data_IF_537190338230
#
_entry.id   IF_537190338230
#
_cell.length_a   1.000
_cell.length_b   1.000
_cell.length_c   1.000
_cell.angle_alpha   90.00
_cell.angle_beta   90.00
_cell.angle_gamma   90.00
#
_symmetry.space_group_name_H-M   'P 1'
#
loop_
_entity.id
_entity.type
_entity.pdbx_description
1 polymer ?
#
# COMPACT_ATOMS: atom_id res chain seq x y z
N UNK A 1 -82.04 -8.02 4.80
CA UNK A 1 -83.10 -7.81 3.51
C UNK A 1 -82.33 -7.13 2.77
N UNK A 2 -82.03 -7.78 1.70
CA UNK A 2 -81.39 -7.49 0.27
C UNK A 2 -79.91 -7.02 0.14
N UNK A 3 -79.16 -7.99 -0.49
CA UNK A 3 -77.96 -8.09 -1.34
C UNK A 3 -77.69 -6.67 -2.49
N UNK A 4 -76.69 -6.18 -2.57
CA UNK A 4 -76.07 -5.58 -3.76
C UNK A 4 -74.72 -5.49 -4.15
N UNK A 5 -74.94 -6.86 -4.99
CA UNK A 5 -73.34 -6.62 -5.83
C UNK A 5 -72.90 -5.76 -6.80
N UNK A 6 -71.58 -5.69 -6.89
CA UNK A 6 -70.52 -4.69 -7.82
C UNK A 6 -70.07 -4.88 -8.34
N UNK A 7 -70.39 -5.57 -9.87
CA UNK A 7 -69.72 -6.28 -10.39
C UNK A 7 -68.41 -5.15 -10.59
N UNK A 8 -67.38 -5.99 -10.63
CA UNK A 8 -65.60 -5.85 -10.71
C UNK A 8 -65.78 -5.31 -13.02
N UNK A 9 -65.38 -4.09 -12.89
CA UNK A 9 -64.77 -4.13 -14.39
C UNK A 9 -63.69 -4.37 -14.89
N UNK A 10 -63.05 -5.04 -15.63
CA UNK A 10 -62.11 -5.74 -16.27
C UNK A 10 -60.62 -5.07 -16.61
N UNK A 11 -60.09 -5.07 -15.75
CA UNK A 11 -58.62 -4.16 -15.85
C UNK A 11 -58.16 -4.55 -17.67
N UNK A 12 -57.89 -3.74 -17.82
CA UNK A 12 -56.90 -3.85 -19.46
C UNK A 12 -55.35 -3.35 -19.23
N UNK A 13 -54.96 -5.01 -19.33
CA UNK A 13 -53.73 -4.87 -18.95
C UNK A 13 -52.87 -4.89 -20.74
N UNK A 14 -52.81 -3.51 -20.94
CA UNK A 14 -52.04 -2.85 -21.89
C UNK A 14 -50.35 -3.64 -22.18
N UNK A 15 -50.39 -4.92 -23.04
CA UNK A 15 -49.18 -5.49 -23.21
C UNK A 15 -48.11 -4.14 -24.23
N UNK A 16 -47.10 -3.48 -22.95
CA UNK A 16 -46.13 -3.04 -23.71
C UNK A 16 -45.17 -3.98 -24.43
N UNK A 17 -45.08 -4.03 -25.44
CA UNK A 17 -44.11 -4.85 -26.20
C UNK A 17 -42.68 -4.20 -26.25
N UNK A 18 -41.92 -4.81 -25.70
CA UNK A 18 -40.43 -4.31 -25.49
C UNK A 18 -40.10 -4.49 -26.89
N UNK A 19 -39.76 -3.96 -27.65
CA UNK A 19 -39.00 -3.90 -28.52
C UNK A 19 -37.80 -4.24 -28.71
N UNK A 20 -36.48 -4.91 -27.90
CA UNK A 20 -35.76 -5.59 -27.76
C UNK A 20 -35.03 -5.54 -29.31
N UNK A 21 -34.11 -4.24 -29.58
CA UNK A 21 -32.90 -4.17 -30.64
C UNK A 21 -32.17 -5.51 -30.20
N UNK A 22 -31.44 -6.08 -30.70
CA UNK A 22 -30.79 -7.03 -30.74
C UNK A 22 -29.27 -5.90 -30.99
N UNK A 23 -28.73 -5.25 -29.74
CA UNK A 23 -27.43 -4.76 -30.15
C UNK A 23 -26.81 -6.14 -29.80
N UNK A 24 -26.07 -6.43 -31.05
CA UNK A 24 -24.98 -7.29 -31.25
C UNK A 24 -23.62 -6.68 -30.71
N UNK A 25 -23.84 -6.21 -29.56
CA UNK A 25 -22.13 -5.68 -29.12
C UNK A 25 -21.48 -7.06 -29.65
N UNK A 26 -20.56 -7.50 -30.43
CA UNK A 26 -19.67 -7.83 -30.49
C UNK A 26 -18.87 -8.47 -29.06
N UNK A 27 -19.22 -10.02 -28.99
CA UNK A 27 -18.91 -10.10 -27.89
C UNK A 27 -17.26 -10.63 -27.51
N UNK A 28 -16.44 -10.49 -28.43
CA UNK A 28 -14.94 -10.45 -29.03
C UNK A 28 -14.51 -8.97 -28.15
N UNK A 29 -15.20 -7.76 -28.50
CA UNK A 29 -14.42 -6.42 -28.25
C UNK A 29 -14.55 -6.10 -26.70
N UNK A 30 -15.41 -6.39 -26.13
CA UNK A 30 -15.31 -5.92 -24.28
C UNK A 30 -14.19 -7.17 -23.42
N UNK A 31 -14.16 -8.58 -24.36
CA UNK A 31 -13.60 -9.18 -23.46
C UNK A 31 -11.64 -8.70 -23.35
N UNK A 32 -11.62 -7.95 -24.49
CA UNK A 32 -9.80 -7.19 -24.90
C UNK A 32 -9.66 -6.14 -23.90
N UNK A 33 -10.79 -5.47 -23.70
CA UNK A 33 -10.81 -4.47 -22.73
C UNK A 33 -11.04 -4.41 -21.22
N UNK A 34 -11.39 -5.37 -20.70
CA UNK A 34 -11.05 -5.86 -19.32
C UNK A 34 -10.28 -6.88 -18.85
N UNK A 35 -9.34 -6.58 -17.83
CA UNK A 35 -8.20 -7.55 -17.58
C UNK A 35 -8.76 -7.73 -15.79
N UNK A 36 -9.00 -9.29 -15.53
CA UNK A 36 -8.76 -9.75 -14.44
C UNK A 36 -7.48 -9.75 -13.76
N UNK A 37 -7.28 -9.71 -12.60
CA UNK A 37 -5.91 -9.83 -11.96
C UNK A 37 -6.13 -10.24 -10.83
N UNK A 38 -5.29 -10.88 -9.18
CA UNK A 38 -5.72 -11.53 -8.51
C UNK A 38 -4.12 -11.64 -7.51
N UNK A 39 -4.39 -12.04 -6.33
CA UNK A 39 -2.87 -12.67 -5.66
C UNK A 39 -3.72 -13.40 -4.34
N UNK A 40 -3.45 -14.56 -3.99
CA UNK A 40 -3.92 -14.98 -2.91
C UNK A 40 -2.28 -15.26 -1.81
N UNK A 41 -2.56 -15.40 -0.56
CA UNK A 41 -1.26 -15.06 0.08
C UNK A 41 -2.01 -16.25 1.35
N UNK A 42 -0.93 -16.95 1.96
CA UNK A 42 -1.24 -17.66 2.88
C UNK A 42 -0.05 -17.12 3.91
N UNK A 43 -0.02 -16.79 5.25
CA UNK A 43 0.94 -16.91 5.97
C UNK A 43 0.93 -17.14 7.61
N UNK A 44 2.05 -17.79 7.81
CA UNK A 44 2.00 -18.04 9.01
C UNK A 44 3.09 -17.25 9.76
N UNK A 45 2.81 -16.83 10.79
CA UNK A 45 3.72 -15.90 11.36
C UNK A 45 3.59 -16.37 12.81
N UNK A 46 5.19 -15.75 13.38
CA UNK A 46 5.42 -15.59 14.88
C UNK A 46 5.69 -14.09 15.27
N UNK A 47 5.34 -13.57 16.36
CA UNK A 47 5.84 -12.47 17.02
C UNK A 47 6.29 -12.89 18.07
N UNK A 48 7.37 -12.75 18.48
CA UNK A 48 8.22 -12.78 19.88
C UNK A 48 8.96 -11.21 20.21
N UNK A 49 7.70 -10.62 21.00
CA UNK A 49 8.22 -9.39 22.04
C UNK A 49 8.93 -9.54 23.21
N UNK A 50 9.57 -8.54 24.21
CA UNK A 50 9.91 -8.23 24.33
C UNK A 50 8.76 -8.38 25.98
N UNK A 51 9.16 -9.06 27.02
CA UNK A 51 7.76 -8.78 28.24
C UNK A 51 6.57 -9.51 27.95
N UNK A 52 6.05 -10.63 26.93
CA UNK A 52 4.81 -10.20 25.51
C UNK A 52 5.10 -11.74 25.58
N UNK A 53 3.82 -12.68 25.82
CA UNK A 53 4.02 -14.15 25.19
C UNK A 53 3.97 -13.98 23.87
N UNK A 54 4.56 -14.87 23.14
CA UNK A 54 5.31 -15.51 22.21
C UNK A 54 3.80 -15.49 21.43
N UNK A 55 3.74 -14.83 20.16
CA UNK A 55 1.97 -14.73 19.41
C UNK A 55 2.33 -16.01 17.88
N UNK A 56 1.71 -16.90 17.93
CA UNK A 56 1.29 -17.50 16.79
C UNK A 56 0.40 -16.98 15.74
N UNK A 57 0.51 -17.08 14.68
CA UNK A 57 -1.01 -16.56 13.55
C UNK A 57 -0.55 -17.43 12.49
N UNK A 58 -2.09 -17.93 12.20
CA UNK A 58 -2.34 -17.86 10.24
C UNK A 58 -2.92 -17.02 10.23
N UNK A 59 -2.93 -15.89 8.85
CA UNK A 59 -3.06 -15.18 8.43
C UNK A 59 -3.47 -15.42 6.58
N UNK A 60 -4.40 -15.04 6.06
CA UNK A 60 -4.61 -15.05 4.26
C UNK A 60 -5.06 -13.45 3.98
N UNK A 61 -4.42 -13.62 2.86
CA UNK A 61 -4.43 -12.18 2.12
C UNK A 61 -5.23 -12.98 0.80
N UNK A 62 -6.69 -12.58 0.13
CA UNK A 62 -6.91 -12.54 -1.08
C UNK A 62 -7.49 -10.87 -1.69
N UNK A 63 -7.12 -10.67 -2.84
CA UNK A 63 -6.89 -9.77 -3.97
C UNK A 63 -7.41 -9.97 -4.79
N UNK A 64 -8.27 -9.33 -5.08
CA UNK A 64 -9.57 -9.58 -6.90
C UNK A 64 -9.29 -8.19 -7.30
N UNK A 65 -8.87 -7.83 -9.01
CA UNK A 65 -8.98 -6.59 -9.29
C UNK A 65 -9.61 -6.70 -10.54
N UNK A 66 -10.12 -5.98 -11.23
CA UNK A 66 -10.71 -5.34 -12.53
C UNK A 66 -10.00 -4.26 -13.52
N UNK A 67 -9.30 -4.01 -14.45
CA UNK A 67 -9.05 -2.86 -15.26
C UNK A 67 -10.00 -2.98 -16.53
N UNK A 68 -10.51 -2.12 -16.82
CA UNK A 68 -11.16 -2.00 -18.05
C UNK A 68 -10.34 -0.51 -18.55
N UNK A 69 -10.31 -0.98 -19.98
CA UNK A 69 -9.72 0.24 -21.20
C UNK A 69 -11.27 0.77 -21.84
N UNK A 70 -11.41 1.86 -20.94
CA UNK A 70 -12.70 3.15 -21.72
C UNK A 70 -12.49 3.63 -23.09
N UNK A 71 -11.48 3.94 -22.95
CA UNK A 71 -10.77 4.17 -24.13
C UNK A 71 -9.22 4.02 -24.48
N UNK A 72 -8.58 4.29 -25.57
CA UNK A 72 -6.84 4.67 -25.72
C UNK A 72 -6.40 5.30 -24.67
N UNK A 73 -6.94 6.19 -24.11
CA UNK A 73 -6.10 7.53 -23.46
C UNK A 73 -6.79 6.62 -21.72
N UNK A 74 -7.39 6.67 -21.47
CA UNK A 74 -8.38 5.83 -20.26
C UNK A 74 -8.90 4.93 -20.06
N UNK A 75 -8.72 4.47 -18.53
CA UNK A 75 -8.68 3.14 -18.10
C UNK A 75 -9.31 3.44 -16.44
N UNK A 76 -10.08 2.56 -16.30
CA UNK A 76 -10.35 2.33 -14.91
C UNK A 76 -10.17 1.15 -13.83
N UNK A 77 -9.88 1.18 -13.41
CA UNK A 77 -9.43 -0.06 -12.42
C UNK A 77 -10.86 -0.11 -10.89
N UNK A 78 -10.76 -1.18 -10.45
CA UNK A 78 -11.24 -1.53 -9.12
C UNK A 78 -10.24 -2.63 -8.58
N UNK A 79 -10.45 -2.90 -7.24
CA UNK A 79 -9.76 -3.84 -6.40
C UNK A 79 -10.85 -4.27 -5.30
N UNK A 80 -10.99 -5.10 -4.83
CA UNK A 80 -11.17 -5.63 -3.52
C UNK A 80 -10.56 -6.18 -2.61
N UNK A 81 -10.42 -6.05 -2.08
CA UNK A 81 -8.98 -6.97 -0.86
C UNK A 81 -9.51 -7.79 0.83
N UNK A 82 -9.33 -9.04 1.20
CA UNK A 82 -9.35 -9.09 2.58
C UNK A 82 -8.85 -7.72 2.76
N UNK A 83 -9.19 -7.86 4.34
CA UNK A 83 -8.78 -7.36 5.41
C UNK A 83 -9.84 -5.83 6.11
N UNK A 84 -9.06 -5.49 7.14
CA UNK A 84 -10.19 -4.38 8.47
C UNK A 84 -9.84 -3.30 7.54
N UNK A 85 -10.12 -2.35 8.90
CA UNK A 85 -10.09 -0.77 8.15
C UNK A 85 -8.37 -0.29 7.89
N UNK A 86 -7.64 -1.27 8.36
CA UNK A 86 -6.28 -0.87 8.61
C UNK A 86 -5.27 -0.29 7.03
N UNK A 87 -4.93 0.99 6.72
CA UNK A 87 -4.68 1.30 5.41
C UNK A 87 -3.69 0.43 5.17
N UNK A 88 -2.64 -0.11 6.11
CA UNK A 88 -1.20 -0.73 5.94
C UNK A 88 -1.30 -2.32 5.45
N UNK A 89 -2.49 -2.87 6.24
CA UNK A 89 -2.31 -4.30 5.76
C UNK A 89 -3.64 -4.68 5.40
N UNK A 90 -3.84 -5.56 4.60
CA UNK A 90 -4.75 -6.16 3.60
C UNK A 90 -5.12 -7.71 4.34
N UNK A 91 -4.72 -7.95 5.48
CA UNK A 91 -4.28 -9.52 5.87
C UNK A 91 -5.46 -9.52 6.68
N UNK A 92 -6.02 -11.19 6.48
CA UNK A 92 -7.21 -11.68 7.80
C UNK A 92 -6.46 -12.73 8.89
N UNK A 93 -6.52 -12.19 9.95
CA UNK A 93 -6.41 -13.98 10.81
C UNK A 93 -7.40 -14.33 10.72
N UNK A 94 -6.92 -16.19 10.82
CA UNK A 94 -7.46 -17.21 10.91
C UNK A 94 -7.90 -17.67 12.50
N UNK A 95 -8.71 -17.16 12.83
CA UNK A 95 -9.49 -17.45 14.18
C UNK A 95 -11.29 -16.62 14.27
N UNK A 96 -11.53 -16.59 15.68
CA UNK A 96 -12.78 -16.41 15.98
C UNK A 96 -14.12 -17.80 15.81
N UNK A 97 -13.51 -18.66 15.32
CA UNK A 97 -14.41 -20.53 15.29
C UNK A 97 -15.06 -19.78 14.12
N UNK A 98 -14.09 -19.42 12.99
CA UNK A 98 -14.64 -19.47 11.53
C UNK A 98 -16.03 -18.92 10.98
N UNK A 99 -15.79 -17.41 11.43
CA UNK A 99 -16.72 -16.50 11.35
C UNK A 99 -16.05 -16.18 9.73
N UNK A 100 -17.19 -15.19 9.26
CA UNK A 100 -16.38 -14.59 7.42
C UNK A 100 -15.67 -13.91 7.81
N UNK A 101 -14.85 -13.11 6.64
CA UNK A 101 -13.93 -12.57 6.51
C UNK A 101 -14.12 -11.24 6.05
N UNK A 102 -13.94 -10.14 6.28
CA UNK A 102 -14.44 -9.32 5.47
C UNK A 102 -13.12 -8.93 3.81
N UNK A 103 -14.68 -8.25 3.25
CA UNK A 103 -13.59 -7.49 1.68
C UNK A 103 -14.16 -6.23 1.60
N UNK A 104 -13.30 -5.69 1.57
CA UNK A 104 -12.93 -4.41 0.85
C UNK A 104 -12.39 -3.42 -0.21
N UNK A 105 -13.38 -2.28 -0.52
CA UNK A 105 -12.63 -1.74 -1.50
C UNK A 105 -11.20 -1.24 -1.20
N UNK A 106 -9.85 -1.60 -1.89
CA UNK A 106 -8.35 -1.76 -2.17
C UNK A 106 -8.17 -0.39 -2.79
N UNK A 107 -8.90 -0.80 -4.15
CA UNK A 107 -8.76 0.67 -5.09
C UNK A 107 -10.19 0.46 -6.10
N UNK A 108 -9.85 2.04 -6.64
CA UNK A 108 -11.35 2.30 -7.49
C UNK A 108 -10.86 3.57 -7.75
N UNK A 109 -10.18 3.70 -9.25
CA UNK A 109 -9.32 4.85 -9.50
C UNK A 109 -10.05 5.05 -11.37
N UNK A 110 -9.57 5.94 -11.93
CA UNK A 110 -9.29 6.18 -13.11
C UNK A 110 -7.89 6.78 -13.15
N UNK A 111 -7.37 6.34 -14.81
CA UNK A 111 -6.25 6.43 -14.99
C UNK A 111 -6.42 7.91 -16.47
N UNK A 112 -6.22 8.52 -16.77
CA UNK A 112 -6.00 9.43 -17.94
C UNK A 112 -4.59 9.31 -18.60
N UNK A 113 -4.05 9.04 -19.82
CA UNK A 113 -2.81 9.16 -20.25
C UNK A 113 -3.25 9.96 -21.40
N UNK A 114 -2.76 11.50 -21.25
CA UNK A 114 -3.19 12.45 -22.47
C UNK A 114 -2.05 12.57 -23.47
N UNK A 115 -0.68 12.66 -23.11
CA UNK A 115 0.61 11.89 -23.93
C UNK A 115 1.41 10.99 -23.32
N UNK A 116 2.03 10.40 -24.14
CA UNK A 116 3.08 9.39 -23.94
C UNK A 116 4.31 9.69 -22.45
N UNK A 117 4.25 8.65 -22.08
CA UNK A 117 4.81 9.06 -20.47
C UNK A 117 4.01 10.05 -19.20
N UNK A 118 2.95 10.75 -19.64
CA UNK A 118 2.27 10.83 -18.83
C UNK A 118 1.15 10.35 -18.15
N UNK A 119 0.46 9.57 -17.13
CA UNK A 119 -0.61 9.11 -16.39
C UNK A 119 -0.95 10.40 -15.44
N UNK A 120 -2.46 10.53 -15.05
CA UNK A 120 -2.87 11.54 -14.44
C UNK A 120 -3.95 10.57 -13.75
N UNK A 121 -4.26 10.41 -12.36
CA UNK A 121 -4.66 9.30 -11.37
C UNK A 121 -5.76 9.89 -10.64
N UNK A 122 -7.29 9.54 -10.32
CA UNK A 122 -7.84 10.23 -9.48
C UNK A 122 -8.97 9.00 -8.42
N UNK A 123 -8.94 8.98 -7.51
CA UNK A 123 -10.26 7.94 -6.69
C UNK A 123 -9.14 7.37 -5.65
N UNK A 124 -9.37 5.93 -5.40
CA UNK A 124 -8.31 5.37 -4.13
C UNK A 124 -7.51 4.71 -5.04
N UNK A 125 -6.11 4.64 -5.16
CA UNK A 125 -5.00 3.83 -5.69
C UNK A 125 -3.77 3.25 -5.62
N UNK A 126 -3.03 2.48 -6.01
CA UNK A 126 -1.75 2.45 -5.71
C UNK A 126 -0.81 3.51 -5.85
N UNK A 127 -0.13 3.80 -4.38
CA UNK A 127 1.07 4.77 -3.96
C UNK A 127 1.89 5.14 -5.36
N UNK A 128 1.75 6.28 -5.94
CA UNK A 128 2.30 6.54 -7.06
C UNK A 128 3.95 7.40 -6.55
N UNK A 129 4.16 6.63 -5.65
CA UNK A 129 5.57 7.24 -5.95
C UNK A 129 6.76 6.26 -5.82
N UNK A 130 8.03 6.17 -5.67
CA UNK A 130 9.01 5.64 -6.45
C UNK A 130 9.55 4.86 -5.03
N UNK A 131 9.71 3.46 -4.60
CA UNK A 131 10.21 3.03 -3.48
C UNK A 131 11.26 2.02 -4.16
N UNK A 132 12.76 2.58 -3.79
CA UNK A 132 13.48 1.34 -4.05
C UNK A 132 13.61 -0.02 -3.86
N UNK A 133 13.58 -0.76 -4.36
CA UNK A 133 14.01 -2.33 -4.47
C UNK A 133 12.42 -2.92 -3.57
N UNK A 134 11.06 -1.39 -3.78
CA UNK A 134 10.11 -1.70 -2.88
C UNK A 134 10.29 -1.42 -0.99
N UNK A 135 11.53 -0.80 -0.68
CA UNK A 135 11.33 -0.40 0.38
C UNK A 135 10.29 0.15 1.55
N UNK A 136 10.00 0.42 2.72
CA UNK A 136 9.05 0.54 3.57
C UNK A 136 9.15 1.61 4.29
N UNK A 137 10.36 2.69 3.86
CA UNK A 137 10.20 3.27 5.09
C UNK A 137 9.99 4.20 5.33
N UNK A 138 8.98 5.04 4.53
CA UNK A 138 7.81 6.15 4.79
C UNK A 138 6.63 5.13 3.98
N UNK A 139 6.48 4.14 3.45
CA UNK A 139 5.26 3.68 3.09
C UNK A 139 5.03 2.26 2.72
N UNK A 140 3.97 2.15 3.43
CA UNK A 140 3.82 0.51 3.73
C UNK A 140 3.05 0.30 2.09
N UNK A 141 3.47 -1.50 1.66
CA UNK A 141 3.59 -1.45 0.38
C UNK A 141 1.86 -2.21 -0.14
N UNK A 142 1.51 -1.94 1.05
CA UNK A 142 -0.28 -2.21 1.44
C UNK A 142 -1.11 -0.72 1.05
N UNK A 143 -0.47 0.72 1.68
CA UNK A 143 -0.92 1.42 1.29
C UNK A 143 -1.56 2.33 -0.18
N UNK A 144 -2.78 2.75 -0.07
CA UNK A 144 -3.57 3.05 -1.17
C UNK A 144 -3.83 4.62 -1.14
N UNK A 145 -2.72 5.51 -1.42
CA UNK A 145 -3.84 6.74 -0.93
C UNK A 145 -5.36 7.23 -2.06
N UNK A 146 -5.65 7.89 -1.34
CA UNK A 146 -7.06 9.17 -1.98
C UNK A 146 -7.04 10.21 -2.33
N UNK A 147 -7.38 10.39 -3.58
CA UNK A 147 -7.12 11.93 -4.29
C UNK A 147 -6.94 12.04 -5.95
N UNK A 148 -5.71 12.51 -5.91
CA UNK A 148 -4.81 12.73 -7.40
C UNK A 148 -3.81 12.73 -7.67
N UNK A 149 -3.36 12.23 -8.20
CA UNK A 149 -1.71 11.92 -8.30
C UNK A 149 -1.58 12.16 -10.27
N UNK A 150 -0.44 12.93 -10.60
CA UNK A 150 -0.22 12.97 -11.83
C UNK A 150 1.19 12.17 -11.84
N UNK A 151 2.02 11.14 -12.97
CA UNK A 151 2.88 10.63 -12.86
C UNK A 151 3.11 10.66 -14.32
N UNK A 152 4.93 11.43 -14.21
CA UNK A 152 5.59 11.02 -15.95
C UNK A 152 6.75 10.26 -15.57
N UNK A 153 6.86 9.57 -16.90
CA UNK A 153 7.82 8.75 -16.90
C UNK A 153 8.64 9.12 -18.24
N UNK A 154 9.63 10.11 -17.97
CA UNK A 154 10.43 10.28 -19.62
C UNK A 154 11.46 9.14 -19.56
N UNK A 155 12.49 9.45 -20.63
CA UNK A 155 13.51 8.34 -21.05
C UNK A 155 14.47 8.02 -19.65
N UNK A 156 14.67 8.76 -19.07
CA UNK A 156 15.60 8.77 -18.05
C UNK A 156 15.30 10.06 -16.09
N UNK A 157 14.04 10.43 -16.41
CA UNK A 157 13.81 11.53 -15.52
C UNK A 157 12.41 10.99 -15.28
N UNK A 158 11.54 11.16 -14.41
CA UNK A 158 10.25 10.86 -13.95
C UNK A 158 9.99 11.75 -12.82
N UNK A 159 8.47 12.36 -12.81
CA UNK A 159 8.30 13.02 -11.45
C UNK A 159 7.17 12.00 -11.15
N UNK A 160 6.93 12.09 -9.71
CA UNK A 160 5.52 11.79 -9.34
C UNK A 160 4.84 13.12 -7.96
N UNK A 161 3.68 13.38 -8.71
CA UNK A 161 3.35 14.28 -7.47
C UNK A 161 1.78 13.63 -7.47
N UNK A 162 1.24 14.42 -5.86
CA UNK A 162 0.55 13.35 -5.01
C UNK A 162 -0.59 14.72 -4.32
N UNK A 163 -1.66 14.86 -4.60
CA UNK A 163 -2.88 15.63 -3.35
C UNK A 163 -3.78 14.59 -2.87
N UNK A 164 -3.32 14.58 -2.04
CA UNK A 164 -4.47 13.10 -1.68
C UNK A 164 -5.18 13.78 0.43
N UNK A 165 -6.47 12.99 0.09
CA UNK A 165 -7.11 13.67 1.47
C UNK A 165 -6.74 12.76 2.39
N UNK A 166 -6.38 13.17 3.68
CA UNK A 166 -6.03 12.00 4.70
C UNK A 166 -7.93 12.07 5.87
N UNK A 167 -8.39 13.26 6.34
CA UNK A 167 -9.32 13.38 6.63
C UNK A 167 -9.89 14.37 6.21
N UNK A 168 -11.54 14.43 6.10
CA UNK A 168 -12.14 15.15 6.06
C UNK A 168 -13.46 15.21 7.64
N UNK A 169 -13.13 16.77 7.62
CA UNK A 169 -14.23 16.84 9.09
C UNK A 169 -15.29 18.06 8.23
N UNK A 170 -16.36 18.12 8.81
CA UNK A 170 -17.30 18.83 8.19
C UNK A 170 -17.39 20.37 9.48
N UNK A 171 -16.99 20.40 10.24
CA UNK A 171 -16.98 21.45 10.75
C UNK A 171 -15.65 22.03 11.55
N UNK A 172 -14.42 21.70 11.20
CA UNK A 172 -12.98 22.01 11.37
C UNK A 172 -12.15 22.01 10.50
N UNK A 173 -10.67 22.41 10.10
CA UNK A 173 -9.99 22.34 8.83
C UNK A 173 -9.68 21.09 8.56
N UNK A 174 -9.71 20.23 7.35
CA UNK A 174 -9.51 18.70 7.15
C UNK A 174 -7.93 18.66 6.95
N UNK A 175 -7.18 17.31 6.78
CA UNK A 175 -5.70 17.22 6.90
C UNK A 175 -5.33 16.58 5.31
N UNK A 176 -4.67 17.37 4.92
CA UNK A 176 -4.13 16.40 3.24
C UNK A 176 -2.79 16.54 3.49
N UNK A 177 -2.37 15.37 2.64
CA UNK A 177 -0.69 14.76 2.10
C UNK A 177 -0.53 15.79 0.82
N UNK A 178 0.54 16.27 0.74
CA UNK A 178 1.30 17.00 -0.70
C UNK A 178 2.27 16.57 -0.40
N UNK A 179 2.37 15.88 -1.98
CA UNK A 179 3.76 15.12 -2.53
C UNK A 179 4.28 15.17 -4.14
N UNK A 180 5.61 15.25 -3.86
CA UNK A 180 6.51 15.24 -4.92
C UNK A 180 7.53 14.73 -4.76
N UNK A 181 8.13 14.12 -6.07
CA UNK A 181 9.22 13.11 -5.90
C UNK A 181 9.73 13.33 -7.37
N UNK A 182 11.12 13.60 -7.22
CA UNK A 182 11.77 13.44 -9.29
C UNK A 182 12.72 12.60 -9.07
N UNK A 183 12.98 11.87 -10.11
CA UNK A 183 14.19 10.85 -9.83
C UNK A 183 15.05 10.87 -11.01
N UNK A 184 16.48 10.11 -11.26
CA UNK A 184 16.52 9.93 -12.73
C UNK A 184 16.98 8.31 -12.86
N UNK A 185 16.76 7.85 -13.51
CA UNK A 185 16.85 6.24 -14.29
C UNK A 185 17.43 6.36 -15.09
N UNK A 186 19.20 5.57 -14.86
CA UNK A 186 20.25 5.60 -16.04
C UNK A 186 20.36 4.31 -16.52
N UNK A 187 21.19 3.97 -17.52
CA UNK A 187 21.94 2.61 -17.84
C UNK A 187 22.83 3.11 -18.42
N UNK A 188 24.15 2.56 -17.74
CA UNK A 188 25.43 2.46 -18.32
C UNK A 188 25.78 1.13 -18.19
N UNK A 189 26.17 0.60 -19.50
CA UNK A 189 26.29 -0.80 -20.10
C UNK A 189 24.98 -1.83 -19.43
N UNK A 190 25.57 -2.97 -18.31
CA UNK A 190 24.41 -3.48 -17.33
C UNK A 190 24.16 -2.94 -15.90
N UNK A 191 24.72 -1.86 -16.08
CA UNK A 191 24.38 -1.22 -14.61
C UNK A 191 23.28 -0.23 -14.86
N UNK A 192 22.21 -0.50 -14.18
CA UNK A 192 20.99 0.62 -13.98
C UNK A 192 21.01 1.09 -13.11
N UNK A 193 21.42 2.63 -12.44
CA UNK A 193 20.84 3.47 -11.62
C UNK A 193 19.72 4.25 -11.48
N UNK A 194 19.28 4.41 -10.91
CA UNK A 194 18.24 4.74 -9.85
C UNK A 194 18.92 6.37 -8.65
N UNK A 195 18.41 7.36 -8.57
CA UNK A 195 18.83 8.39 -7.79
C UNK A 195 17.59 9.23 -7.86
N UNK A 196 16.88 10.12 -6.53
CA UNK A 196 15.87 10.79 -6.95
C UNK A 196 15.52 11.13 -5.55
N UNK A 197 15.03 12.09 -5.15
CA UNK A 197 14.68 12.86 -4.01
C UNK A 197 12.94 12.82 -4.25
N UNK A 198 12.19 13.24 -2.77
CA UNK A 198 11.11 14.09 -2.45
C UNK A 198 10.77 14.61 -1.40
N UNK A 199 9.43 15.34 -1.35
CA UNK A 199 9.00 15.86 -0.35
C UNK A 199 7.73 15.70 -0.59
N UNK A 200 7.40 15.80 0.96
CA UNK A 200 5.81 15.00 1.54
C UNK A 200 5.50 16.16 2.78
N UNK A 201 4.36 17.32 2.49
CA UNK A 201 4.40 17.89 3.27
C UNK A 201 2.62 17.18 3.88
N UNK A 202 2.37 17.10 4.70
CA UNK A 202 0.87 16.95 5.86
C UNK A 202 0.63 18.36 6.58
N UNK A 203 -0.54 18.72 6.38
CA UNK A 203 -1.70 19.80 7.24
C UNK A 203 -2.25 19.08 8.29
N UNK A 204 -2.16 20.11 9.17
CA UNK A 204 -3.41 19.94 10.54
C UNK A 204 -3.52 19.03 10.78
N UNK A 205 -1.75 18.41 11.07
CA UNK A 205 -1.60 17.12 12.08
C UNK A 205 -0.84 17.59 13.28
N UNK A 206 -0.45 18.63 13.81
CA UNK A 206 0.35 19.19 14.67
C UNK A 206 -0.89 19.91 15.81
N UNK A 207 -0.99 19.56 16.99
CA UNK A 207 -1.75 19.86 18.28
C UNK A 207 -3.56 19.11 18.05
N UNK A 208 -3.39 18.14 17.18
CA UNK A 208 -4.80 17.13 17.02
C UNK A 208 -4.62 15.88 17.34
N UNK A 209 -5.65 15.43 18.61
CA UNK A 209 -5.59 14.45 18.96
C UNK A 209 -5.75 13.10 18.19
N UNK A 210 -5.62 11.91 18.36
CA UNK A 210 -5.99 11.08 17.72
C UNK A 210 -7.36 10.92 17.78
N UNK A 211 -8.35 10.92 18.37
CA UNK A 211 -9.35 10.70 18.01
C UNK A 211 -9.97 11.70 16.65
N UNK A 212 -9.30 12.41 16.22
CA UNK A 212 -9.47 13.07 14.73
C UNK A 212 -8.77 12.59 13.65
N UNK A 213 -8.50 11.14 13.74
CA UNK A 213 -8.26 10.66 12.89
C UNK A 213 -8.65 8.76 13.03
N UNK A 214 -9.62 8.66 12.37
CA UNK A 214 -10.61 7.48 12.61
C UNK A 214 -9.88 6.28 12.53
N UNK A 215 -8.87 5.89 11.95
CA UNK A 215 -7.85 5.05 11.63
C UNK A 215 -7.14 4.56 13.36
N UNK A 216 -6.88 5.95 13.95
CA UNK A 216 -5.34 6.34 15.02
C UNK A 216 -6.93 6.08 16.48
N UNK A 217 -7.93 6.65 16.00
CA UNK A 217 -8.66 6.45 17.09
C UNK A 217 -9.14 5.04 17.37
N UNK A 218 -9.22 4.14 16.12
CA UNK A 218 -9.66 3.16 16.33
C UNK A 218 -8.44 1.70 16.87
N UNK A 219 -7.39 2.59 16.80
CA UNK A 219 -6.01 1.97 17.22
C UNK A 219 -5.89 2.00 18.62
N UNK A 220 -6.42 3.25 19.07
CA UNK A 220 -5.74 4.09 20.10
C UNK A 220 -4.37 4.00 20.21
N UNK A 221 -3.51 4.31 19.15
CA UNK A 221 -2.04 4.39 19.01
C UNK A 221 -1.41 5.52 18.09
N UNK A 222 -0.62 6.02 18.15
CA UNK A 222 0.30 7.01 17.38
C UNK A 222 1.12 6.27 16.65
N UNK A 223 1.00 5.10 16.38
CA UNK A 223 2.29 3.63 15.88
C UNK A 223 4.08 4.62 16.08
N UNK A 224 4.16 5.17 17.47
CA UNK A 224 5.22 5.80 17.76
C UNK A 224 5.56 7.36 17.54
N UNK A 225 4.78 8.11 16.75
CA UNK A 225 4.78 9.63 16.81
C UNK A 225 4.81 9.77 18.23
N UNK A 226 5.04 11.36 18.50
CA UNK A 226 5.23 11.70 19.79
C UNK A 226 4.02 11.99 19.60
N UNK A 227 3.53 12.67 21.46
CA UNK A 227 2.21 13.26 21.40
C UNK A 227 2.80 14.06 23.07
N UNK A 228 1.89 15.17 23.45
CA UNK A 228 1.94 15.97 24.10
C UNK A 228 1.24 15.37 25.20
N UNK A 229 1.17 16.08 26.78
CA UNK A 229 0.39 15.37 28.34
C UNK A 229 -1.09 15.10 27.80
N UNK A 230 -1.58 16.04 26.63
CA UNK A 230 -2.79 15.77 26.53
C UNK A 230 -3.63 14.94 25.17
N UNK A 231 -2.10 14.07 24.75
CA UNK A 231 -2.54 13.67 23.60
C UNK A 231 -2.80 13.61 21.88
N UNK A 232 -2.05 14.95 22.32
CA UNK A 232 -1.99 15.09 20.79
C UNK A 232 -0.64 15.35 20.31
N UNK A 233 -0.92 15.37 18.36
CA UNK A 233 0.59 15.27 18.30
C UNK A 233 1.80 16.65 18.29
N UNK A 234 2.64 16.56 18.66
CA UNK A 234 3.42 17.32 18.83
C UNK A 234 4.17 18.43 17.35
N UNK A 235 4.17 17.87 16.14
CA UNK A 235 4.65 18.22 15.16
C UNK A 235 3.86 17.90 14.20
N UNK A 236 4.17 18.80 12.84
CA UNK A 236 3.36 18.48 11.77
C UNK A 236 4.59 17.66 10.88
N UNK A 237 4.23 17.04 9.35
CA UNK A 237 5.35 16.44 8.80
C UNK A 237 5.65 16.88 7.56
N UNK A 238 6.60 17.37 7.59
CA UNK A 238 7.51 18.04 6.15
C UNK A 238 8.71 17.28 5.99
N UNK A 239 8.47 15.83 4.90
CA UNK A 239 9.15 15.04 4.78
C UNK A 239 10.19 15.26 3.87
N UNK A 240 11.14 15.40 3.72
CA UNK A 240 12.28 15.29 2.71
C UNK A 240 12.82 13.97 2.55
N UNK A 241 12.85 13.17 1.29
CA UNK A 241 13.08 12.09 0.85
C UNK A 241 14.24 12.43 0.12
N UNK A 242 15.78 11.30 0.59
CA UNK A 242 16.89 10.87 -0.40
C UNK A 242 16.37 9.59 -0.60
N UNK A 243 16.88 9.16 -2.44
CA UNK A 243 16.23 7.23 -2.01
C UNK A 243 17.47 7.03 -3.25
N UNK A 244 18.02 5.94 -3.45
CA UNK A 244 18.75 5.37 -4.59
C UNK A 244 18.77 3.69 -4.72
N UNK A 245 19.23 3.77 -6.24
CA UNK A 245 19.91 2.11 -6.02
C UNK A 245 20.32 1.75 -7.50
N UNK A 246 21.47 1.22 -7.34
CA UNK A 246 21.95 0.69 -8.13
C UNK A 246 21.89 -0.77 -8.41
N UNK A 247 22.01 -1.74 -9.55
CA UNK A 247 21.56 -2.99 -9.97
C UNK A 247 22.52 -3.15 -11.06
N UNK A 248 23.22 -4.06 -10.85
CA UNK A 248 24.44 -4.66 -11.80
C UNK A 248 24.32 -6.55 -11.63
N UNK A 249 25.25 -6.68 -12.40
CA UNK A 249 25.61 -8.59 -12.30
C UNK A 249 26.85 -8.70 -11.61
N UNK A 250 27.05 -9.62 -10.76
CA UNK A 250 28.10 -10.55 -10.41
C UNK A 250 28.70 -11.69 -10.69
N UNK A 251 28.99 -11.83 -11.98
CA UNK A 251 28.92 -13.04 -12.73
C UNK A 251 27.82 -12.88 -13.56
N UNK A 252 26.89 -13.90 -13.21
CA UNK A 252 25.39 -14.39 -13.54
C UNK A 252 24.88 -13.71 -12.90
N UNK A 253 24.89 -13.68 -11.55
CA UNK A 253 23.64 -12.82 -10.17
C UNK A 253 23.39 -11.25 -10.06
N UNK A 254 22.28 -11.35 -10.73
CA UNK A 254 21.69 -9.77 -9.99
C UNK A 254 22.00 -9.34 -8.38
N UNK A 255 22.60 -8.34 -8.85
CA UNK A 255 23.52 -7.69 -7.37
C UNK A 255 22.51 -5.90 -7.27
N UNK A 256 21.91 -5.83 -6.60
CA UNK A 256 21.21 -4.51 -6.44
C UNK A 256 21.31 -3.98 -4.99
N UNK A 257 22.04 -3.12 -4.71
CA UNK A 257 22.08 -1.99 -3.76
C UNK A 257 21.65 -0.82 -3.59
N UNK A 258 20.76 -0.40 -2.21
CA UNK A 258 19.57 0.63 -2.60
C UNK A 258 20.06 1.30 -1.00
N UNK A 259 19.44 2.63 -0.80
CA UNK A 259 19.20 3.21 0.28
C UNK A 259 18.15 3.85 0.11
N UNK A 260 17.71 4.51 1.35
CA UNK A 260 16.60 5.23 1.80
C UNK A 260 16.60 5.91 2.87
N UNK A 261 16.65 7.60 2.55
CA UNK A 261 16.91 8.33 4.03
C UNK A 261 15.49 9.43 3.97
N UNK A 262 15.42 9.79 5.27
CA UNK A 262 13.87 10.82 5.00
C UNK A 262 14.34 11.51 6.00
N UNK A 263 13.75 12.74 6.27
CA UNK A 263 14.22 13.96 7.60
C UNK A 263 12.69 14.88 7.72
N UNK A 264 12.27 14.63 8.80
CA UNK A 264 10.80 15.71 8.71
C UNK A 264 11.36 16.58 9.41
N UNK A 265 11.49 18.10 8.83
CA UNK A 265 11.99 19.32 8.98
C UNK A 265 10.99 20.29 9.87
N UNK A 266 9.68 19.70 9.93
CA UNK A 266 9.20 20.31 11.10
C UNK A 266 9.18 19.82 12.22
N UNK A 267 9.61 19.05 12.70
CA UNK A 267 10.06 18.63 14.11
C UNK A 267 11.60 18.99 14.37
N UNK A 268 11.59 19.34 15.77
CA UNK A 268 12.76 19.42 16.04
C UNK A 268 13.76 18.44 16.75
N UNK A 269 13.65 17.35 17.22
CA UNK A 269 13.95 16.20 17.83
C UNK A 269 13.22 15.02 16.54
N UNK A 270 14.30 13.82 17.02
CA UNK A 270 13.70 12.66 16.63
C UNK A 270 13.29 12.52 14.78
N UNK A 271 13.65 12.76 14.24
CA UNK A 271 13.12 13.70 12.90
C UNK A 271 13.64 12.76 11.98
N UNK A 272 15.04 11.81 12.11
CA UNK A 272 15.70 11.28 10.91
C UNK A 272 15.29 9.46 11.07
N UNK A 273 14.88 9.21 9.57
CA UNK A 273 14.72 7.45 9.43
C UNK A 273 15.74 7.39 8.31
N UNK A 274 16.57 6.46 8.17
CA UNK A 274 17.15 5.49 7.43
C UNK A 274 17.04 4.07 7.04
N UNK A 275 17.13 3.87 5.64
CA UNK A 275 17.09 2.46 5.42
C UNK A 275 18.31 2.09 3.99
N UNK A 276 19.09 0.93 4.33
CA UNK A 276 20.21 0.73 3.82
C UNK A 276 20.33 -0.93 3.23
N UNK A 277 20.60 -1.57 2.27
CA UNK A 277 20.54 -2.95 1.92
C UNK A 277 20.85 -3.27 0.52
N UNK A 278 20.68 -4.72 0.41
CA UNK A 278 21.12 -5.45 -0.96
C UNK A 278 19.93 -6.44 -1.12
N UNK A 279 19.79 -6.33 -2.47
CA UNK A 279 19.71 -7.55 -3.02
C UNK A 279 20.13 -8.59 -3.87
N UNK A 280 19.77 -9.82 -3.74
CA UNK A 280 20.92 -10.86 -4.34
C UNK A 280 19.55 -11.59 -5.30
N UNK A 281 19.87 -12.00 -6.32
CA UNK A 281 19.01 -13.11 -7.09
C UNK A 281 17.72 -12.35 -7.43
N UNK A 282 16.90 -13.23 -8.08
CA UNK A 282 15.44 -12.87 -9.22
C UNK A 282 14.74 -13.96 -8.76
N UNK A 283 13.60 -13.79 -8.65
CA UNK A 283 12.30 -14.90 -8.49
C UNK A 283 11.89 -14.27 -9.79
N UNK A 284 11.87 -15.34 -10.98
CA UNK A 284 11.46 -14.92 -11.64
C UNK A 284 10.71 -16.27 -12.27
N UNK A 285 11.70 -17.59 -13.00
CA UNK A 285 11.65 -18.99 -13.14
C UNK A 285 10.79 -20.17 -12.19
N UNK A 286 10.76 -21.13 -12.25
CA UNK A 286 11.25 -22.30 -11.38
C UNK A 286 12.15 -22.37 -11.09
N UNK A 287 12.32 -22.51 -9.87
CA UNK A 287 13.46 -23.11 -9.09
C UNK A 287 14.47 -21.77 -8.58
N UNK A 288 14.08 -20.53 -9.34
CA UNK A 288 14.96 -19.23 -9.00
C UNK A 288 14.75 -18.68 -7.92
N UNK A 289 15.68 -17.96 -6.78
CA UNK A 289 15.33 -17.44 -6.01
C UNK A 289 16.13 -16.37 -5.36
N UNK A 290 15.74 -15.33 -4.69
CA UNK A 290 16.02 -13.44 -4.28
C UNK A 290 16.34 -14.06 -2.66
N UNK A 291 17.41 -13.11 -2.33
CA UNK A 291 17.56 -12.97 -1.02
C UNK A 291 17.76 -11.72 -0.81
N UNK A 292 17.23 -10.55 0.14
CA UNK A 292 16.86 -9.48 0.53
C UNK A 292 17.63 -9.06 1.98
N UNK A 293 18.39 -8.24 2.00
CA UNK A 293 18.96 -7.98 3.45
C UNK A 293 18.67 -6.28 3.66
N UNK A 294 18.38 -5.92 4.55
CA UNK A 294 18.30 -3.94 4.54
C UNK A 294 18.30 -3.99 6.55
N UNK A 295 18.89 -2.92 6.81
CA UNK A 295 19.17 -2.25 8.13
C UNK A 295 18.02 -1.16 8.08
N UNK A 296 17.35 -1.03 9.17
CA UNK A 296 16.68 0.12 9.21
C UNK A 296 16.55 1.07 10.85
N UNK A 297 16.64 2.17 10.91
CA UNK A 297 16.61 2.92 11.78
C UNK A 297 15.36 4.57 11.57
N UNK A 298 14.60 4.21 12.41
CA UNK A 298 13.20 5.73 11.93
C UNK A 298 12.73 5.81 13.34
N UNK A 299 13.30 6.98 13.41
CA UNK A 299 13.15 7.87 14.56
C UNK A 299 11.44 8.00 14.54
N UNK A 300 11.00 8.44 15.96
CA UNK A 300 9.66 8.81 16.03
C UNK A 300 8.84 9.49 15.38
N UNK A 301 9.43 10.91 15.05
CA UNK A 301 8.64 11.39 14.37
C UNK A 301 9.37 11.80 12.72
N UNK A 302 10.39 10.86 12.74
CA UNK A 302 10.88 11.57 10.97
C UNK A 302 9.37 11.06 9.81
N UNK A 303 8.72 10.27 10.25
CA UNK A 303 7.62 10.10 9.42
C UNK A 303 6.12 10.21 10.08
N UNK A 304 5.11 10.07 9.41
CA UNK A 304 3.94 10.25 9.43
C UNK A 304 3.35 8.43 9.80
N UNK A 305 3.72 7.73 11.29
CA UNK A 305 4.45 6.74 11.33
C UNK A 305 2.87 5.33 10.96
N UNK A 306 1.73 6.08 11.03
CA UNK A 306 0.28 5.69 10.39
C UNK A 306 0.72 4.83 8.87
N UNK A 307 1.17 4.94 8.53
CA UNK A 307 0.92 4.90 6.78
C UNK A 307 3.28 4.08 6.75
N UNK A 308 3.52 4.07 7.73
CA UNK A 308 4.88 2.85 7.21
C UNK A 308 4.50 1.45 7.38
N UNK A 309 5.69 0.70 7.50
CA UNK A 309 5.80 -0.74 7.21
C UNK A 309 4.76 -1.01 8.88
N UNK A 310 3.62 -1.96 8.71
CA UNK A 310 3.00 -2.28 9.83
C UNK A 310 3.76 -3.89 10.28
N UNK A 311 5.16 -4.00 9.78
CA UNK A 311 5.51 -5.38 10.48
C UNK A 311 6.83 -5.55 11.09
N UNK A 312 7.79 -4.33 10.41
CA UNK A 312 8.81 -3.43 11.23
C UNK A 312 8.41 -3.41 12.76
N UNK A 313 9.34 -3.56 13.66
CA UNK A 313 9.33 -3.32 15.04
C UNK A 313 7.64 -3.18 15.40
N UNK A 314 6.79 -3.90 14.83
CA UNK A 314 5.63 -4.11 15.45
C UNK A 314 4.68 -3.34 14.50
N UNK A 315 5.22 -2.14 13.63
CA UNK A 315 4.30 -1.41 13.17
C UNK A 315 4.35 0.25 13.11
N UNK A 316 4.79 0.81 12.62
CA UNK A 316 4.76 2.69 12.66
C UNK A 316 6.25 2.82 12.67
N UNK A 317 6.65 4.19 13.97
CA UNK A 317 7.82 4.62 13.80
C UNK A 317 8.88 4.12 15.18
N UNK A 318 9.78 4.77 15.82
CA UNK A 318 10.54 4.60 16.91
C UNK A 318 10.90 2.89 16.60
N UNK A 319 11.99 2.91 15.65
CA UNK A 319 12.60 1.43 15.86
C UNK A 319 13.38 1.23 15.12
N UNK A 320 14.71 0.60 15.41
CA UNK A 320 15.83 0.18 14.52
C UNK A 320 16.18 -1.63 14.03
N UNK A 321 16.46 -1.78 12.89
CA UNK A 321 16.75 -3.37 12.99
C UNK A 321 16.89 -4.05 11.63
N UNK A 322 17.43 -4.96 11.71
CA UNK A 322 17.23 -5.71 10.28
C UNK A 322 16.09 -6.49 9.35
N UNK A 323 16.25 -6.95 8.27
CA UNK A 323 14.65 -7.57 7.99
C UNK A 323 15.99 -8.17 6.78
N UNK A 324 15.42 -9.59 7.24
CA UNK A 324 16.17 -10.86 5.95
C UNK A 324 14.65 -11.43 5.64
N UNK A 325 14.55 -11.10 3.90
CA UNK A 325 13.75 -12.26 2.69
C UNK A 325 14.41 -12.71 1.86
N UNK A 326 13.90 -13.57 2.27
CA UNK A 326 14.20 -15.25 1.36
C UNK A 326 13.19 -15.88 -0.14
N UNK A 327 13.16 -15.58 -0.92
CA UNK A 327 11.95 -15.90 -1.81
C UNK A 327 12.37 -17.40 -2.65
N UNK A 328 11.39 -18.11 -2.83
CA UNK A 328 12.03 -19.10 -3.92
C UNK A 328 10.62 -18.95 -4.79
N UNK A 329 10.90 -19.49 -6.32
CA UNK A 329 9.70 -19.65 -7.03
C UNK A 329 9.56 -20.61 -7.15
N UNK A 330 8.23 -21.72 -6.94
CA UNK A 330 8.00 -22.99 -7.21
C UNK A 330 7.64 -23.35 -8.34
N UNK A 331 6.81 -22.79 -8.85
CA UNK A 331 6.00 -22.78 -10.06
C UNK A 331 5.89 -21.42 -10.69
N UNK A 332 5.24 -20.85 -11.98
CA UNK A 332 4.81 -19.94 -12.60
C UNK A 332 3.34 -19.02 -11.34
N UNK A 333 3.60 -18.27 -11.17
CA UNK A 333 2.50 -17.67 -10.00
C UNK A 333 2.72 -18.03 -8.80
N UNK A 334 3.23 -18.68 -8.79
CA UNK A 334 3.59 -19.79 -7.06
C UNK A 334 4.75 -19.55 -6.80
N UNK A 335 4.98 -18.72 -5.83
CA UNK A 335 6.16 -18.60 -4.77
C UNK A 335 6.26 -18.26 -3.19
N UNK A 336 7.28 -19.30 -2.80
CA UNK A 336 7.28 -19.38 -1.17
C UNK A 336 8.16 -17.93 -1.01
N UNK A 337 7.95 -17.41 0.43
CA UNK A 337 8.85 -16.56 0.99
C UNK A 337 8.89 -16.57 2.15
N UNK A 338 9.99 -16.13 2.55
CA UNK A 338 10.37 -16.31 4.50
C UNK A 338 11.33 -15.03 4.64
N UNK A 339 10.39 -14.07 5.92
CA UNK A 339 10.66 -12.83 6.38
C UNK A 339 11.43 -12.65 7.90
N UNK A 340 12.59 -12.34 8.46
CA UNK A 340 12.80 -12.55 9.61
C UNK A 340 13.06 -11.40 10.19
N UNK A 341 12.72 -10.95 10.83
CA UNK A 341 12.93 -9.43 11.56
C UNK A 341 13.34 -9.36 12.90
N UNK A 342 14.70 -8.49 13.34
CA UNK A 342 15.20 -8.88 13.95
C UNK A 342 15.34 -7.22 14.70
N UNK A 343 14.70 -6.52 15.08
CA UNK A 343 14.36 -5.65 15.93
C UNK A 343 14.34 -4.94 17.06
N UNK A 344 14.50 -3.68 17.25
CA UNK A 344 14.26 -3.03 18.64
C UNK A 344 12.88 -2.37 18.41
N UNK A 345 12.18 -2.28 19.55
CA UNK A 345 11.30 -1.26 19.31
C UNK A 345 11.34 -0.01 20.30
N UNK A 346 11.22 1.10 20.00
CA UNK A 346 12.06 1.94 20.97
C UNK A 346 13.56 2.60 20.84
N UNK A 347 13.81 3.01 20.38
CA UNK A 347 15.79 3.76 19.95
C UNK A 347 15.95 4.05 21.28
N UNK A 348 15.42 4.44 22.51
CA UNK A 348 15.84 4.67 24.04
C UNK A 348 16.00 3.49 24.53
N UNK A 349 15.26 2.64 25.01
CA UNK A 349 14.16 1.55 25.52
C UNK A 349 14.32 0.44 24.87
N UNK A 350 14.96 0.28 23.95
CA UNK A 350 14.42 -0.91 22.70
C UNK A 350 14.38 -1.74 23.15
N UNK A 351 12.86 -2.77 23.20
CA UNK A 351 12.72 -3.76 23.25
C UNK A 351 12.64 -4.26 22.43
N UNK A 352 12.98 -5.41 22.67
CA UNK A 352 13.20 -6.75 21.64
C UNK A 352 12.33 -7.46 20.75
N UNK A 353 11.88 -7.46 19.62
CA UNK A 353 11.22 -7.62 18.51
C UNK A 353 11.49 -8.53 17.38
N UNK A 354 11.35 -9.70 17.53
CA UNK A 354 11.17 -10.65 16.77
C UNK A 354 10.52 -11.27 16.13
N UNK A 355 10.51 -11.39 14.83
CA UNK A 355 9.14 -11.97 13.70
C UNK A 355 9.35 -12.12 13.10
N UNK A 356 8.83 -13.33 12.77
CA UNK A 356 8.94 -15.13 11.73
C UNK A 356 7.71 -14.63 10.62
N UNK A 357 8.02 -14.31 9.44
CA UNK A 357 6.50 -14.76 8.24
C UNK A 357 7.04 -15.98 7.28
N UNK A 358 6.34 -16.99 7.44
CA UNK A 358 6.23 -17.45 6.00
C UNK A 358 5.49 -18.05 5.09
N UNK A 359 5.35 -17.06 3.63
CA UNK A 359 4.21 -17.01 2.72
C UNK A 359 4.24 -17.84 1.77
N UNK A 360 2.99 -18.27 1.62
CA UNK A 360 2.55 -18.94 0.43
C UNK A 360 2.14 -18.02 -1.08
N UNK A 361 2.55 -17.39 -1.61
CA UNK A 361 2.00 -16.51 -2.30
C UNK A 361 1.67 -17.26 -3.54
N UNK A 362 0.49 -16.76 -4.67
CA UNK A 362 -0.21 -17.16 -5.55
C UNK A 362 -0.56 -16.18 -6.38
N UNK A 363 -0.52 -15.82 -8.02
CA UNK A 363 -0.66 -14.53 -8.55
C UNK A 363 -1.58 -15.07 -9.96
N UNK A 364 -2.63 -14.58 -10.35
CA UNK A 364 -3.12 -15.17 -11.17
C UNK A 364 -4.49 -14.12 -11.96
#
# INVERSE_FOLDING_TARGET
>A
MINRWNLAKPMTIGLVSLVAFPYYASAADWTEKIKFKGDFRYRYEMIDEEEKDQRHRNRLRLRLGVQAKVNDRVDVGAMLASGGEDPVSTNQTLDSQFTTKDIRLDQAYFAWKPVSGLAIKGGKFKNPFYQPVNTTLLWDGDLRPEGLALQYNGNQVFVNAGYFFLEERSKDDDSFLMGAQVGYQGKFNETKLTIGTGYFGYTEIEGRPLGDFDYLEAGGDSFGNSLDDDGNFITDYSEWELFGDVSFKAGSIPLTLFFDYVINTAADDDDTGYLVGFKVGKTKEPGSWDFRYNYRELEADAVFAAFSDSDFSGGGTDGKGHQLNLGYQIAKGWKFALTYFVNDKGLEDGKDYNRVQADLKFKF
#
